data_IF_342711376140
#
_entry.id   IF_342711376140
#
_cell.length_a   1.000
_cell.length_b   1.000
_cell.length_c   1.000
_cell.angle_alpha   90.00
_cell.angle_beta   90.00
_cell.angle_gamma   90.00
#
_symmetry.space_group_name_H-M   'P 1'
#
loop_
_entity.id
_entity.type
_entity.pdbx_description
1 polymer ?
#
# COMPACT_ATOMS: atom_id res chain seq x y z
N UNK A 1 5.73 8.21 2.77
CA UNK A 1 5.76 6.81 2.02
C UNK A 1 6.76 6.16 2.86
N UNK A 2 6.49 5.25 3.66
CA UNK A 2 6.79 4.05 4.75
C UNK A 2 6.85 2.72 3.87
N UNK A 3 8.07 3.02 2.95
CA UNK A 3 8.10 1.59 2.08
C UNK A 3 8.21 0.50 3.70
N UNK A 4 8.42 0.78 4.70
CA UNK A 4 8.70 -0.77 5.65
C UNK A 4 7.04 -1.17 5.59
N UNK A 5 6.62 0.41 6.75
CA UNK A 5 4.95 -0.06 6.84
C UNK A 5 4.11 -0.40 5.21
N UNK A 6 4.16 -0.13 4.07
CA UNK A 6 3.51 -0.65 3.26
C UNK A 6 4.41 -2.04 2.40
N UNK A 7 5.27 -2.36 2.92
CA UNK A 7 5.99 -3.55 2.47
C UNK A 7 5.41 -4.80 3.23
N UNK A 8 4.91 -4.76 4.78
CA UNK A 8 4.42 -5.53 5.73
C UNK A 8 2.92 -5.46 5.82
N UNK A 9 2.23 -4.40 5.20
CA UNK A 9 0.56 -4.62 4.62
C UNK A 9 0.69 -5.68 3.65
N UNK A 10 1.66 -5.62 2.45
CA UNK A 10 1.13 -6.47 1.05
C UNK A 10 1.57 -7.63 1.51
N UNK A 11 2.83 -8.25 2.67
CA UNK A 11 3.03 -9.28 2.51
C UNK A 11 2.01 -10.24 3.64
N UNK A 12 1.00 -9.34 4.15
CA UNK A 12 0.12 -9.55 5.60
C UNK A 12 -1.12 -9.82 4.79
N UNK A 13 -1.54 -8.82 3.74
CA UNK A 13 -3.18 -8.86 3.73
C UNK A 13 -3.03 -9.20 2.35
N UNK A 14 -4.52 -9.24 1.87
CA UNK A 14 -4.95 -9.46 0.43
C UNK A 14 -5.28 -8.09 -0.25
N UNK A 15 -5.44 -7.54 -1.31
CA UNK A 15 -5.94 -6.95 -2.08
C UNK A 15 -7.48 -6.20 -1.74
N UNK A 16 -8.07 -7.46 -1.65
CA UNK A 16 -9.12 -7.27 -0.89
C UNK A 16 -9.07 -6.58 -0.08
N UNK A 17 -8.87 -7.05 1.31
CA UNK A 17 -8.35 -6.33 2.61
C UNK A 17 -7.65 -5.44 2.70
N UNK A 18 -6.67 -4.97 1.73
CA UNK A 18 -6.18 -3.47 2.03
C UNK A 18 -7.26 -2.53 1.59
N UNK A 19 -8.11 -2.55 0.22
CA UNK A 19 -9.05 -1.79 -0.05
C UNK A 19 -10.33 -1.91 1.03
N UNK A 20 -10.50 -2.47 1.49
CA UNK A 20 -11.44 -2.74 2.59
C UNK A 20 -10.71 -1.81 3.75
N UNK A 21 -9.53 -1.81 3.89
CA UNK A 21 -9.33 -0.75 5.07
C UNK A 21 -8.91 0.40 4.58
N UNK A 22 -9.06 0.75 3.34
CA UNK A 22 -9.29 2.24 3.04
C UNK A 22 -10.60 2.70 3.07
N UNK A 23 -11.64 2.03 2.13
CA UNK A 23 -12.71 2.30 2.76
C UNK A 23 -13.32 2.63 4.04
N UNK A 24 -13.01 1.42 5.43
CA UNK A 24 -13.26 1.41 6.89
C UNK A 24 -12.33 3.06 6.94
N UNK A 25 -11.48 2.95 6.72
CA UNK A 25 -10.48 4.12 7.13
C UNK A 25 -11.57 5.37 6.77
N UNK A 26 -11.61 5.57 5.28
CA UNK A 26 -12.37 6.55 4.75
C UNK A 26 -13.53 7.07 5.47
N UNK A 27 -14.83 6.24 5.72
CA UNK A 27 -15.86 6.32 5.86
C UNK A 27 -16.07 6.40 7.96
N UNK A 28 -15.12 5.95 8.68
CA UNK A 28 -15.05 5.72 9.64
C UNK A 28 -13.98 6.64 10.61
N UNK A 29 -13.07 7.23 10.04
CA UNK A 29 -12.02 7.53 10.65
C UNK A 29 -10.79 7.00 11.35
N UNK A 30 -11.46 5.42 11.26
CA UNK A 30 -10.54 4.91 12.38
C UNK A 30 -9.75 4.11 11.39
N UNK A 31 -8.08 3.52 11.81
CA UNK A 31 -7.37 2.91 10.91
C UNK A 31 -7.69 1.32 11.66
N UNK A 32 -7.71 0.66 10.81
CA UNK A 32 -7.91 -0.90 10.73
C UNK A 32 -6.36 -1.56 11.38
N UNK A 33 -5.41 -0.90 10.66
CA UNK A 33 -4.10 -0.73 11.30
C UNK A 33 -3.28 0.09 11.17
N UNK A 34 -3.13 0.82 12.12
CA UNK A 34 -1.90 2.09 12.06
C UNK A 34 -0.69 2.08 11.19
N UNK A 35 -0.23 2.59 10.41
CA UNK A 35 0.70 3.14 9.38
C UNK A 35 1.57 4.44 9.90
N UNK A 36 0.84 5.37 10.08
CA UNK A 36 1.07 6.84 10.15
C UNK A 36 0.25 7.83 11.25
N UNK A 37 0.93 8.64 11.69
CA UNK A 37 0.00 9.55 12.43
C UNK A 37 -0.64 10.69 11.27
N UNK A 38 -0.30 10.83 10.09
CA UNK A 38 -1.18 11.67 8.84
C UNK A 38 -2.38 10.74 8.78
N UNK A 39 -3.25 11.15 8.45
CA UNK A 39 -4.31 10.21 7.76
C UNK A 39 -3.92 9.91 6.18
N UNK A 40 -3.75 11.22 5.69
CA UNK A 40 -2.97 11.40 4.79
C UNK A 40 -2.29 10.38 3.77
N UNK A 41 -1.07 10.74 4.35
CA UNK A 41 -0.63 9.59 4.38
C UNK A 41 -0.82 8.49 4.49
N UNK A 42 -1.30 7.80 5.72
CA UNK A 42 -1.84 6.22 5.88
C UNK A 42 -2.76 6.18 4.71
N UNK A 43 -3.47 6.86 4.24
CA UNK A 43 -4.26 6.18 2.98
C UNK A 43 -3.53 6.05 1.83
N UNK A 44 -2.77 6.45 1.91
CA UNK A 44 -1.72 6.89 0.68
C UNK A 44 -1.12 5.32 0.64
N UNK A 45 -0.41 4.59 2.06
CA UNK A 45 0.26 3.26 2.44
C UNK A 45 -0.92 2.62 1.87
N UNK A 46 -2.07 2.28 2.38
CA UNK A 46 -2.98 1.13 2.04
C UNK A 46 -2.95 1.08 0.46
N UNK A 47 -3.14 1.98 -0.37
CA UNK A 47 -3.78 2.18 -1.61
C UNK A 47 -2.28 1.92 -2.13
N UNK A 48 -0.64 2.27 -1.69
CA UNK A 48 0.56 1.83 -2.39
C UNK A 48 0.36 0.26 -1.59
N UNK A 49 0.12 -0.04 -0.79
CA UNK A 49 0.50 -1.60 -0.39
C UNK A 49 -0.36 -2.42 -1.25
N UNK A 50 -1.67 -2.30 -1.59
CA UNK A 50 -2.73 -3.08 -2.94
C UNK A 50 -2.01 -3.12 -3.63
N UNK A 51 -1.28 -2.02 -4.48
CA UNK A 51 -0.54 -2.10 -5.68
C UNK A 51 0.59 -2.97 -5.92
N UNK A 52 1.51 -2.79 -4.52
CA UNK A 52 2.73 -3.93 -4.39
C UNK A 52 1.80 -5.52 -4.43
N UNK A 53 0.46 -5.16 -3.44
CA UNK A 53 0.06 -6.87 -3.62
C UNK A 53 -0.54 -7.51 -4.69
N UNK A 54 -0.76 -6.48 -5.65
CA UNK A 54 -0.94 -7.11 -7.15
C UNK A 54 -0.29 -7.28 -7.99
N UNK A 55 1.32 -7.04 -7.53
CA UNK A 55 2.18 -7.40 -8.06
C UNK A 55 2.72 -8.63 -7.81
N UNK A 56 2.60 -8.94 -6.25
CA UNK A 56 3.07 -10.42 -6.07
C UNK A 56 2.33 -11.34 -6.17
N UNK A 57 1.06 -11.19 -6.27
CA UNK A 57 0.01 -12.12 -6.93
C UNK A 57 0.50 -12.33 -8.27
N UNK A 58 1.06 -11.31 -9.14
CA UNK A 58 1.81 -11.85 -10.16
C UNK A 58 2.49 -12.77 -10.58
N UNK A 59 3.36 -13.10 -8.89
CA UNK A 59 4.48 -14.09 -9.15
C UNK A 59 5.54 -13.16 -9.05
N UNK A 60 5.27 -11.77 -8.80
CA UNK A 60 6.71 -11.02 -8.52
C UNK A 60 7.50 -10.97 -6.86
N UNK A 61 8.95 -11.30 -7.29
CA UNK A 61 9.33 -10.65 -5.60
C UNK A 61 9.01 -9.67 -5.06
N UNK A 62 9.00 -9.61 -3.83
CA UNK A 62 8.65 -8.33 -3.11
C UNK A 62 9.94 -7.08 -3.31
N UNK A 63 11.10 -7.35 -3.52
CA UNK A 63 11.80 -6.17 -4.33
C UNK A 63 12.02 -5.71 -5.68
N UNK A 64 11.19 -6.84 -6.04
CA UNK A 64 11.03 -6.76 -8.19
C UNK A 64 9.76 -5.85 -7.74
N UNK A 65 8.65 -6.05 -7.62
CA UNK A 65 7.16 -5.38 -7.10
C UNK A 65 7.73 -3.60 -6.73
N UNK A 66 8.62 -3.76 -5.02
CA UNK A 66 8.78 -2.75 -4.74
C UNK A 66 9.78 -1.26 -5.77
N UNK A 67 10.73 -2.18 -6.94
CA UNK A 67 11.23 -2.19 -8.15
C UNK A 67 10.49 -1.14 -8.83
N UNK A 68 9.05 -1.58 -9.40
CA UNK A 68 8.80 -1.54 -10.73
C UNK A 68 8.12 -0.23 -10.07
N UNK A 69 6.69 -0.04 -8.68
CA UNK A 69 6.40 0.69 -8.26
C UNK A 69 6.89 2.33 -8.08
N UNK A 70 8.09 1.71 -7.79
CA UNK A 70 8.75 3.17 -7.71
C UNK A 70 9.80 3.90 -8.60
N UNK A 71 9.45 2.74 -9.75
CA UNK A 71 9.45 3.05 -11.15
C UNK A 71 8.62 4.18 -11.83
N UNK A 72 7.41 3.63 -11.45
CA UNK A 72 5.78 4.25 -11.99
C UNK A 72 5.68 5.72 -11.00
N UNK A 73 6.06 5.37 -9.79
CA UNK A 73 5.85 6.32 -9.03
C UNK A 73 6.87 8.04 -9.47
N UNK A 74 8.21 7.73 -9.75
CA UNK A 74 8.63 8.32 -10.20
C UNK A 74 8.70 8.95 -11.76
N UNK A 75 8.30 8.17 -12.62
CA UNK A 75 7.89 8.39 -13.92
C UNK A 75 6.62 9.47 -13.76
N UNK A 76 5.49 9.57 -12.96
CA UNK A 76 4.68 10.32 -13.08
C UNK A 76 5.32 11.64 -12.56
N UNK A 77 6.47 11.90 -12.11
CA UNK A 77 7.25 13.41 -11.83
C UNK A 77 7.87 13.95 -12.42
N UNK A 78 7.83 13.36 -13.61
CA UNK A 78 8.98 13.89 -15.28
C UNK A 78 7.84 14.16 -15.74
#
# INVERSE_FOLDING_TARGET
>A
MDVKSIKELAQKYSVDELNAFADEFESSGTAPVKTQDDAGEQMSDYLMAVEIRTYLDKGMTVNDALREFSKRVRGVLT
#
